data_IF_938671098618
#
_entry.id   IF_938671098618
#
_cell.length_a   1.000
_cell.length_b   1.000
_cell.length_c   1.000
_cell.angle_alpha   90.00
_cell.angle_beta   90.00
_cell.angle_gamma   90.00
#
_symmetry.space_group_name_H-M   'P 1'
#
loop_
_entity.id
_entity.type
_entity.pdbx_description
1 polymer ?
#
# COMPACT_ATOMS: atom_id res chain seq x y z
N UNK A 1 16.91 -32.95 -25.91
CA UNK A 1 16.23 -32.43 -24.55
C UNK A 1 15.31 -33.45 -24.39
N UNK A 2 15.57 -34.68 -23.84
CA UNK A 2 15.03 -35.82 -22.47
C UNK A 2 13.77 -35.26 -21.81
N UNK A 3 12.72 -35.93 -21.80
CA UNK A 3 11.58 -35.21 -21.19
C UNK A 3 11.72 -34.92 -19.39
N UNK A 4 12.78 -35.60 -19.00
CA UNK A 4 12.95 -35.83 -17.62
C UNK A 4 13.31 -35.13 -16.61
N UNK A 5 14.37 -34.32 -17.82
CA UNK A 5 14.92 -33.53 -16.83
C UNK A 5 14.99 -31.97 -15.98
N UNK A 6 14.21 -31.95 -14.81
CA UNK A 6 14.06 -31.03 -14.46
C UNK A 6 14.84 -29.87 -13.89
N UNK A 7 15.23 -29.00 -14.47
CA UNK A 7 16.49 -27.87 -14.03
C UNK A 7 16.25 -27.28 -13.33
N UNK A 8 16.39 -26.16 -12.20
CA UNK A 8 16.66 -25.20 -11.15
C UNK A 8 17.55 -24.20 -11.46
N UNK A 9 17.39 -23.55 -11.62
CA UNK A 9 17.85 -22.08 -11.57
C UNK A 9 17.27 -20.90 -10.67
N UNK A 10 17.98 -19.87 -9.97
CA UNK A 10 17.76 -19.01 -9.07
C UNK A 10 17.66 -17.98 -10.29
N UNK A 11 16.60 -17.16 -9.49
CA UNK A 11 16.14 -15.84 -10.39
C UNK A 11 17.84 -14.73 -10.27
N UNK A 12 17.57 -13.68 -11.55
CA UNK A 12 18.83 -12.96 -11.02
C UNK A 12 18.44 -12.00 -9.68
N UNK A 13 19.77 -11.35 -9.49
CA UNK A 13 19.72 -10.34 -8.15
C UNK A 13 18.04 -9.43 -8.35
N UNK A 14 17.22 -9.10 -7.28
CA UNK A 14 16.12 -8.22 -7.55
C UNK A 14 15.09 -9.15 -8.28
N UNK A 15 15.00 -10.54 -8.30
CA UNK A 15 14.21 -11.76 -8.75
C UNK A 15 13.47 -11.54 -9.94
N UNK A 16 12.43 -12.40 -10.56
CA UNK A 16 11.21 -12.50 -11.94
C UNK A 16 10.07 -12.62 -11.27
N UNK A 17 9.84 -12.32 -10.04
CA UNK A 17 8.87 -12.63 -9.49
C UNK A 17 7.98 -13.91 -9.68
N UNK A 18 9.49 -14.96 -10.15
CA UNK A 18 8.36 -16.51 -10.55
C UNK A 18 9.11 -17.62 -9.65
N UNK A 19 10.86 -17.46 -9.85
CA UNK A 19 11.37 -19.09 -9.30
C UNK A 19 12.16 -18.25 -7.85
N UNK A 20 13.01 -19.07 -7.09
CA UNK A 20 13.30 -18.54 -6.15
C UNK A 20 14.89 -17.36 -6.13
N UNK A 21 14.45 -16.73 -5.23
CA UNK A 21 15.93 -15.67 -5.51
C UNK A 21 15.92 -15.35 -4.12
N UNK A 22 17.67 -14.86 -4.61
CA UNK A 22 18.55 -15.15 -2.72
C UNK A 22 18.58 -12.98 -3.31
N UNK A 23 18.60 -12.48 -2.11
CA UNK A 23 18.60 -10.92 -1.81
C UNK A 23 19.78 -10.64 -0.58
N UNK A 24 20.61 -9.91 -0.88
CA UNK A 24 21.52 -9.71 0.44
C UNK A 24 21.02 -9.61 1.64
N UNK A 25 20.00 -8.46 1.42
CA UNK A 25 19.17 -7.75 2.81
C UNK A 25 18.01 -8.27 3.42
N UNK A 26 17.56 -8.84 2.11
CA UNK A 26 15.60 -9.82 2.21
C UNK A 26 15.66 -11.04 2.49
N UNK A 27 17.12 -11.77 2.19
CA UNK A 27 16.96 -13.22 2.38
C UNK A 27 16.26 -14.12 1.11
N UNK A 28 16.23 -15.35 0.90
CA UNK A 28 15.52 -16.12 0.64
C UNK A 28 14.19 -15.70 0.01
N UNK A 29 13.56 -15.63 -0.98
CA UNK A 29 12.39 -15.60 -1.79
C UNK A 29 11.85 -16.34 -3.20
N UNK A 30 10.90 -16.42 -3.64
CA UNK A 30 10.11 -17.14 -4.19
C UNK A 30 9.06 -15.98 -4.61
N UNK A 31 8.99 -15.79 -6.33
CA UNK A 31 8.62 -14.24 -6.49
C UNK A 31 8.38 -13.32 -5.30
N UNK A 32 7.49 -12.74 -5.02
CA UNK A 32 7.49 -11.84 -3.80
C UNK A 32 7.14 -12.62 -2.53
N UNK A 33 6.84 -13.74 -2.32
CA UNK A 33 6.99 -14.55 -0.66
C UNK A 33 8.47 -14.44 0.04
N UNK A 34 8.30 -14.33 0.69
CA UNK A 34 10.00 -14.18 1.96
C UNK A 34 9.61 -15.94 2.24
N UNK A 35 10.57 -16.46 1.94
CA UNK A 35 10.57 -17.88 2.74
C UNK A 35 11.35 -18.03 3.81
N UNK A 36 12.59 -17.25 4.75
CA UNK A 36 12.82 -16.86 5.58
C UNK A 36 12.27 -15.39 6.55
N UNK A 37 12.28 -15.63 8.07
CA UNK A 37 12.44 -14.33 8.91
C UNK A 37 13.52 -13.68 9.52
N UNK A 38 13.67 -12.54 9.38
CA UNK A 38 14.83 -11.88 9.91
C UNK A 38 14.51 -12.04 11.43
N UNK A 39 15.36 -11.73 12.79
CA UNK A 39 15.04 -11.38 13.48
C UNK A 39 15.73 -10.06 13.93
N UNK A 40 15.33 -8.93 14.71
CA UNK A 40 15.89 -7.91 15.03
C UNK A 40 17.47 -7.90 15.33
N UNK A 41 18.05 -8.88 15.59
CA UNK A 41 19.12 -9.71 15.93
C UNK A 41 20.28 -10.11 14.78
N UNK A 42 18.95 -9.91 14.04
CA UNK A 42 19.94 -10.12 12.19
C UNK A 42 19.99 -12.14 11.95
N UNK A 43 19.51 -12.61 13.37
CA UNK A 43 19.50 -13.94 12.78
C UNK A 43 18.41 -14.30 12.20
N UNK A 44 18.57 -15.52 10.77
CA UNK A 44 17.72 -15.71 9.87
C UNK A 44 17.38 -16.99 10.86
N UNK A 45 15.70 -17.10 9.97
CA UNK A 45 15.33 -18.60 10.54
C UNK A 45 14.28 -18.57 9.22
N UNK A 46 13.63 -20.30 8.72
CA UNK A 46 13.09 -20.61 8.06
C UNK A 46 11.69 -19.94 8.51
N UNK A 47 10.68 -19.54 7.87
CA UNK A 47 9.27 -19.25 8.63
C UNK A 47 8.27 -20.77 8.83
N UNK A 48 7.24 -20.39 9.61
CA UNK A 48 6.79 -21.37 9.86
C UNK A 48 5.90 -22.33 8.67
N UNK A 49 6.32 -24.02 8.57
CA UNK A 49 6.11 -24.47 7.52
C UNK A 49 4.68 -24.42 6.86
N UNK A 50 4.04 -24.65 8.04
CA UNK A 50 2.43 -24.46 8.03
C UNK A 50 1.97 -23.26 7.14
N UNK A 51 2.51 -22.10 7.70
CA UNK A 51 2.23 -21.09 7.08
C UNK A 51 2.99 -21.27 5.31
N UNK A 52 3.47 -21.21 5.35
CA UNK A 52 4.80 -21.12 3.97
C UNK A 52 3.48 -22.39 3.15
N UNK A 53 3.06 -23.50 3.35
CA UNK A 53 2.23 -24.27 2.89
C UNK A 53 1.04 -23.65 2.34
N UNK A 54 0.34 -23.29 3.38
CA UNK A 54 -0.58 -22.72 3.10
C UNK A 54 -0.49 -21.26 1.98
N UNK A 55 0.39 -20.58 2.23
CA UNK A 55 0.60 -19.37 1.03
C UNK A 55 0.83 -20.33 0.05
N UNK A 56 2.11 -21.25 -0.18
CA UNK A 56 2.39 -22.08 -1.36
C UNK A 56 1.01 -22.84 -2.05
N UNK A 57 0.31 -23.21 -1.54
CA UNK A 57 -1.07 -24.20 -2.28
C UNK A 57 -1.54 -23.58 -2.41
N UNK A 58 -1.85 -22.36 -2.44
CA UNK A 58 -2.73 -20.95 -2.63
C UNK A 58 -2.08 -20.31 -4.04
N UNK A 59 -0.30 -20.18 -3.89
CA UNK A 59 -0.41 -19.84 -5.14
C UNK A 59 -0.57 -20.93 -6.38
N UNK A 60 0.14 -22.50 -5.90
CA UNK A 60 0.23 -23.18 -6.93
C UNK A 60 -0.88 -23.67 -7.10
N UNK A 61 -2.04 -23.68 -6.70
CA UNK A 61 -3.50 -23.96 -6.82
C UNK A 61 -4.01 -25.72 -6.30
N UNK A 62 -2.73 -26.26 -5.51
CA UNK A 62 -2.52 -27.51 -5.27
C UNK A 62 -2.15 -28.03 -3.82
N UNK A 63 -2.19 -28.66 -3.20
CA UNK A 63 -1.27 -28.76 -1.59
C UNK A 63 0.35 -28.92 -2.00
N UNK A 64 0.73 -28.33 -1.20
CA UNK A 64 2.46 -28.37 -1.04
C UNK A 64 2.32 -29.02 0.22
N UNK A 65 3.56 -29.59 -0.19
CA UNK A 65 4.08 -30.58 1.34
C UNK A 65 5.84 -29.93 1.59
N UNK A 66 5.97 -29.43 2.21
CA UNK A 66 7.34 -28.96 2.54
C UNK A 66 8.11 -30.11 4.23
N UNK A 67 7.66 -30.71 4.60
CA UNK A 67 8.43 -31.72 5.47
C UNK A 67 9.70 -31.58 4.90
N UNK A 68 10.21 -32.20 4.10
CA UNK A 68 11.44 -32.66 3.20
C UNK A 68 12.27 -31.83 2.80
N UNK A 69 11.71 -30.00 2.84
CA UNK A 69 12.51 -29.32 2.22
C UNK A 69 12.70 -28.40 3.32
N UNK A 70 12.25 -28.20 4.65
CA UNK A 70 12.37 -27.57 5.54
C UNK A 70 13.80 -27.87 6.04
N UNK A 71 14.69 -28.74 5.82
CA UNK A 71 16.01 -28.66 5.94
C UNK A 71 17.08 -27.75 5.65
N UNK A 72 16.68 -27.69 4.40
CA UNK A 72 16.93 -27.24 3.44
C UNK A 72 17.23 -25.53 3.55
N UNK A 73 15.71 -25.20 3.54
CA UNK A 73 15.60 -24.12 3.93
C UNK A 73 16.13 -23.53 5.26
N UNK A 74 16.16 -24.73 6.16
CA UNK A 74 17.17 -24.21 7.44
C UNK A 74 18.90 -24.10 7.90
N UNK A 75 19.44 -25.07 6.70
CA UNK A 75 20.29 -24.46 5.72
C UNK A 75 20.84 -23.34 5.15
N UNK A 76 20.00 -22.74 4.65
CA UNK A 76 19.43 -21.15 3.58
C UNK A 76 19.86 -20.49 5.16
N UNK A 77 18.79 -20.58 5.47
CA UNK A 77 18.71 -19.20 7.00
C UNK A 77 19.80 -19.82 7.70
N UNK A 78 20.63 -20.59 8.06
CA UNK A 78 22.06 -20.77 8.80
C UNK A 78 23.20 -20.02 7.74
N UNK A 79 23.28 -20.69 6.62
CA UNK A 79 24.30 -19.45 6.24
C UNK A 79 24.63 -18.52 6.01
N UNK A 80 22.83 -17.72 5.73
CA UNK A 80 22.78 -16.36 5.67
C UNK A 80 23.48 -15.70 7.43
N UNK A 81 22.51 -16.46 8.30
CA UNK A 81 23.27 -16.20 9.71
C UNK A 81 24.69 -15.80 9.79
N UNK A 82 25.80 -16.79 9.14
CA UNK A 82 26.88 -16.69 9.01
C UNK A 82 27.23 -15.90 7.86
N UNK A 83 26.45 -15.47 7.48
CA UNK A 83 27.26 -14.21 6.10
C UNK A 83 27.95 -15.42 5.19
N UNK A 84 27.70 -16.15 5.12
CA UNK A 84 28.09 -16.77 3.80
C UNK A 84 26.68 -17.08 2.43
N UNK A 85 27.00 -16.29 1.96
CA UNK A 85 26.08 -16.10 0.47
C UNK A 85 26.18 -17.13 -0.48
N UNK A 86 27.41 -17.39 -0.69
CA UNK A 86 27.50 -18.65 -1.24
C UNK A 86 26.85 -20.04 -1.24
N UNK A 87 27.33 -20.64 0.02
CA UNK A 87 26.67 -21.29 0.65
C UNK A 87 24.77 -21.17 0.79
N UNK A 88 24.36 -19.97 1.19
CA UNK A 88 22.81 -20.07 1.00
C UNK A 88 22.39 -19.94 -0.46
N UNK A 89 23.52 -19.55 -0.90
CA UNK A 89 22.58 -19.88 -3.08
C UNK A 89 22.62 -21.13 -3.34
N UNK A 90 23.63 -21.84 -2.85
CA UNK A 90 23.65 -23.42 -3.17
C UNK A 90 22.58 -24.23 -2.32
N UNK A 91 22.76 -23.83 -1.14
CA UNK A 91 21.41 -24.29 -0.40
C UNK A 91 19.52 -24.20 -1.06
N UNK A 92 19.79 -22.74 -1.52
CA UNK A 92 18.66 -22.21 -1.77
C UNK A 92 18.32 -23.44 -2.88
N UNK A 93 19.09 -23.75 -4.11
CA UNK A 93 18.94 -24.38 -5.21
C UNK A 93 18.68 -25.58 -5.07
N UNK A 94 19.20 -26.27 -3.82
CA UNK A 94 18.92 -27.73 -3.21
C UNK A 94 17.27 -27.99 -2.65
N UNK A 95 16.69 -26.86 -2.49
CA UNK A 95 15.54 -26.68 -1.76
C UNK A 95 14.50 -27.29 -3.50
N UNK A 96 15.35 -26.54 -4.30
CA UNK A 96 14.10 -27.52 -5.66
C UNK A 96 12.92 -26.93 -5.49
N UNK A 97 12.62 -25.65 -5.28
CA UNK A 97 11.29 -25.06 -5.24
C UNK A 97 10.91 -24.82 -6.97
N UNK A 98 9.83 -25.56 -7.59
CA UNK A 98 9.12 -24.57 -8.76
C UNK A 98 8.88 -23.73 -8.90
N UNK A 99 9.38 -22.78 -9.87
CA UNK A 99 8.52 -21.27 -10.59
C UNK A 99 6.80 -21.35 -9.83
N UNK A 100 6.61 -20.21 -9.76
CA UNK A 100 5.24 -19.34 -9.34
C UNK A 100 5.25 -19.87 -11.07
N UNK A 101 3.23 -19.87 -10.74
CA UNK A 101 2.84 -20.68 -12.44
C UNK A 101 2.60 -18.34 -12.58
N UNK A 102 2.02 -18.64 -13.74
CA UNK A 102 1.98 -17.30 -14.44
C UNK A 102 0.93 -16.22 -13.96
N UNK A 103 -0.40 -17.27 -14.47
CA UNK A 103 -1.51 -16.41 -13.52
C UNK A 103 -1.55 -16.04 -11.98
N UNK A 104 -0.25 -16.89 -11.21
CA UNK A 104 -0.41 -16.26 -10.00
C UNK A 104 0.69 -15.00 -9.67
N UNK A 105 1.21 -14.63 -10.62
CA UNK A 105 2.33 -13.19 -10.48
C UNK A 105 1.36 -12.15 -10.79
N UNK A 106 0.18 -12.38 -12.05
CA UNK A 106 -0.75 -11.13 -12.04
C UNK A 106 -1.82 -11.23 -10.73
N UNK A 107 -1.91 -12.13 -10.12
CA UNK A 107 -2.99 -12.12 -9.25
C UNK A 107 -2.34 -11.79 -7.65
N UNK A 108 -1.15 -12.18 -7.80
CA UNK A 108 -0.02 -11.67 -6.06
C UNK A 108 0.33 -10.18 -6.63
N UNK A 109 0.19 -9.43 -7.80
CA UNK A 109 0.15 -8.52 -7.63
C UNK A 109 -1.06 -7.61 -7.72
N UNK A 110 -2.43 -7.89 -7.40
CA UNK A 110 -3.82 -7.19 -7.05
C UNK A 110 -4.25 -7.78 -5.71
N UNK A 111 -3.96 -8.71 -5.04
CA UNK A 111 -4.05 -9.55 -3.56
C UNK A 111 -3.71 -9.54 -2.30
N UNK A 112 -1.99 -9.30 -2.76
CA UNK A 112 -1.11 -8.52 -1.87
C UNK A 112 -0.55 -7.70 -1.75
N UNK A 113 -1.35 -6.64 -0.99
CA UNK A 113 -1.31 -5.52 -0.30
C UNK A 113 0.18 -5.24 0.82
N UNK A 114 0.98 -6.57 0.12
CA UNK A 114 1.85 -6.81 1.20
C UNK A 114 2.58 -7.28 0.23
N UNK A 115 3.39 -6.68 -0.46
CA UNK A 115 5.03 -5.86 -1.09
C UNK A 115 5.19 -4.58 0.38
N UNK A 116 5.04 -4.81 1.32
CA UNK A 116 5.15 -4.37 2.57
C UNK A 116 6.18 -5.51 3.17
N UNK A 117 7.73 -5.68 2.55
CA UNK A 117 8.30 -5.65 3.61
C UNK A 117 9.45 -7.08 2.86
N UNK A 118 10.36 -5.70 1.98
CA UNK A 118 11.29 -5.74 1.21
C UNK A 118 11.80 -5.23 0.01
N UNK A 119 12.55 -3.83 1.20
CA UNK A 119 13.45 -2.99 0.93
C UNK A 119 12.64 -1.75 -0.16
N UNK A 120 12.86 -0.47 0.44
CA UNK A 120 11.62 0.81 -0.16
C UNK A 120 12.83 1.01 -1.43
N UNK A 121 12.02 1.05 -2.54
CA UNK A 121 12.07 1.52 -4.08
C UNK A 121 11.33 1.20 -5.02
N UNK A 122 10.76 -0.10 -5.23
CA UNK A 122 10.54 -0.72 -5.98
C UNK A 122 9.00 -0.31 -6.85
N UNK A 123 8.31 0.62 -6.08
CA UNK A 123 6.81 1.06 -6.89
C UNK A 123 6.48 2.10 -7.82
N UNK A 124 7.70 2.46 -8.27
CA UNK A 124 7.51 4.01 -8.92
C UNK A 124 7.51 3.70 -10.67
N UNK A 125 7.92 2.79 -10.82
CA UNK A 125 8.08 2.34 -12.49
C UNK A 125 7.13 1.78 -13.50
N UNK A 126 6.42 2.76 -14.10
CA UNK A 126 5.94 1.66 -14.98
C UNK A 126 6.87 1.53 -16.40
N UNK A 127 6.30 0.04 -16.65
CA UNK A 127 6.94 -0.21 -18.28
C UNK A 127 6.91 0.62 -19.86
N UNK A 128 7.77 0.67 -20.40
CA UNK A 128 7.72 1.70 -21.66
C UNK A 128 6.79 0.99 -22.69
N UNK A 129 5.48 1.35 -22.92
CA UNK A 129 4.89 0.26 -24.18
C UNK A 129 5.52 -0.04 -25.31
N UNK A 130 5.09 -0.86 -26.08
CA UNK A 130 5.33 -0.71 -27.37
C UNK A 130 5.27 -0.01 -28.40
N UNK A 131 5.92 0.69 -29.46
CA UNK A 131 5.95 1.87 -29.83
C UNK A 131 6.83 3.10 -29.36
N UNK A 132 6.79 3.23 -28.56
CA UNK A 132 7.06 4.61 -27.92
C UNK A 132 8.58 4.89 -28.93
N UNK A 133 8.49 6.26 -29.77
CA UNK A 133 9.54 6.83 -30.53
C UNK A 133 10.84 7.37 -29.75
N UNK A 134 12.33 6.44 -30.02
CA UNK A 134 13.32 6.97 -28.83
C UNK A 134 13.63 5.80 -27.81
N UNK A 135 13.20 4.87 -27.74
CA UNK A 135 13.37 4.00 -26.71
C UNK A 135 13.10 2.61 -26.98
N UNK A 136 14.69 1.43 -26.39
CA UNK A 136 14.81 0.28 -27.14
C UNK A 136 13.86 -0.56 -25.93
N UNK A 137 13.13 -1.81 -27.04
CA UNK A 137 12.04 -2.48 -26.25
C UNK A 137 12.99 -3.51 -25.06
N UNK A 138 12.32 -3.24 -23.77
CA UNK A 138 13.00 -4.27 -23.15
C UNK A 138 13.52 -3.55 -22.17
N UNK A 139 14.31 -1.96 -22.20
CA UNK A 139 14.75 -1.50 -20.92
C UNK A 139 14.26 -0.58 -19.90
N UNK A 140 14.41 -1.03 -18.37
CA UNK A 140 13.99 -0.29 -17.24
C UNK A 140 14.16 1.46 -17.30
N UNK A 141 13.64 2.09 -16.80
CA UNK A 141 13.79 3.70 -16.45
C UNK A 141 14.87 3.42 -15.36
N UNK A 142 15.96 3.83 -14.94
CA UNK A 142 16.26 4.21 -13.71
C UNK A 142 15.62 5.37 -13.36
N UNK A 143 15.36 5.15 -11.81
CA UNK A 143 15.55 6.11 -10.90
C UNK A 143 16.20 7.53 -11.03
N UNK A 144 16.80 8.12 -11.92
CA UNK A 144 16.99 9.21 -12.63
C UNK A 144 16.22 9.78 -13.11
N UNK A 145 15.22 9.06 -13.58
CA UNK A 145 13.97 9.62 -15.03
C UNK A 145 13.11 10.09 -14.55
N UNK A 146 12.11 9.35 -13.62
CA UNK A 146 10.75 9.52 -13.06
C UNK A 146 10.67 10.66 -12.11
N UNK A 147 12.03 10.99 -11.61
CA UNK A 147 12.10 12.41 -10.49
C UNK A 147 11.98 13.56 -12.34
N UNK A 148 12.12 13.37 -13.06
CA UNK A 148 11.79 14.19 -14.05
C UNK A 148 10.24 14.05 -15.04
N UNK A 149 9.50 12.58 -14.76
CA UNK A 149 8.32 12.85 -15.38
C UNK A 149 7.37 13.58 -14.09
N UNK A 150 7.42 13.34 -13.22
CA UNK A 150 6.93 14.12 -11.77
C UNK A 150 7.27 15.38 -11.52
N UNK A 151 8.45 15.64 -11.63
CA UNK A 151 8.69 16.86 -11.55
C UNK A 151 8.51 17.72 -13.22
N UNK A 152 8.63 17.26 -14.06
CA UNK A 152 7.96 17.93 -15.59
C UNK A 152 6.49 18.12 -15.08
N UNK A 153 5.97 17.13 -14.99
CA UNK A 153 4.63 17.82 -14.59
C UNK A 153 4.39 18.89 -13.56
N UNK A 154 5.43 18.90 -12.19
CA UNK A 154 5.62 19.71 -11.14
C UNK A 154 6.64 20.62 -11.90
N UNK A 155 7.23 20.82 -12.82
CA UNK A 155 7.72 22.16 -13.38
C UNK A 155 6.60 22.41 -14.67
N UNK A 156 6.02 21.79 -15.34
CA UNK A 156 5.06 22.22 -15.97
C UNK A 156 3.94 22.91 -15.43
N UNK A 157 3.42 22.47 -14.29
CA UNK A 157 2.67 23.62 -13.77
C UNK A 157 2.79 24.68 -12.96
N UNK A 158 4.24 24.59 -12.66
CA UNK A 158 4.93 25.33 -12.15
C UNK A 158 5.39 26.62 -13.03
N UNK A 159 5.78 26.01 -14.01
CA UNK A 159 5.80 26.80 -15.30
C UNK A 159 4.51 28.18 -15.53
N UNK A 160 3.26 27.52 -15.00
CA UNK A 160 2.04 27.98 -15.51
C UNK A 160 1.16 28.35 -14.58
N UNK A 161 1.91 28.39 -13.16
CA UNK A 161 1.54 29.15 -11.85
C UNK A 161 2.93 30.21 -11.66
N UNK A 162 2.89 30.96 -12.01
CA UNK A 162 4.15 32.12 -11.59
C UNK A 162 4.98 32.07 -10.64
N UNK A 163 6.33 31.70 -10.90
CA UNK A 163 7.71 32.63 -10.13
C UNK A 163 8.39 31.37 -9.44
N UNK A 164 9.15 30.69 -10.32
CA UNK A 164 10.62 30.28 -9.34
C UNK A 164 10.60 29.47 -8.09
N UNK A 165 10.30 28.41 -8.23
CA UNK A 165 10.39 27.69 -7.05
C UNK A 165 11.13 26.13 -7.72
N UNK A 166 11.98 25.38 -6.71
CA UNK A 166 13.10 24.76 -7.02
C UNK A 166 12.39 23.38 -6.56
N UNK A 167 11.95 22.32 -7.05
CA UNK A 167 11.80 21.16 -6.03
C UNK A 167 13.22 20.05 -5.92
N UNK A 168 12.64 20.15 -4.85
CA UNK A 168 13.98 19.03 -4.10
C UNK A 168 13.50 17.95 -3.00
N UNK A 169 13.09 16.57 -3.14
CA UNK A 169 12.82 15.81 -2.14
C UNK A 169 11.36 15.38 -2.04
N UNK A 170 11.17 14.03 -2.09
CA UNK A 170 10.21 13.44 -1.78
C UNK A 170 9.91 13.17 0.34
N UNK A 171 9.39 13.85 0.91
CA UNK A 171 9.12 13.47 2.54
C UNK A 171 9.13 11.99 2.78
N UNK A 172 9.51 11.37 3.53
CA UNK A 172 8.96 10.25 4.14
C UNK A 172 8.43 10.25 5.67
N UNK A 173 6.93 10.55 5.88
CA UNK A 173 6.79 10.29 6.89
C UNK A 173 6.35 8.83 7.77
N UNK A 174 7.16 8.58 9.01
CA UNK A 174 6.90 7.13 9.61
C UNK A 174 5.49 7.01 9.59
N UNK A 175 4.65 6.12 9.43
CA UNK A 175 3.53 5.43 10.12
C UNK A 175 3.90 4.17 11.07
N UNK A 176 2.85 4.71 11.74
CA UNK A 176 2.07 3.62 12.62
C UNK A 176 0.56 3.51 12.39
N UNK A 177 -0.01 2.61 11.48
CA UNK A 177 -1.51 2.48 10.52
C UNK A 177 -1.99 2.61 12.32
N UNK A 178 -2.84 3.89 12.67
CA UNK A 178 -3.59 3.46 14.08
C UNK A 178 -3.46 4.59 14.91
N UNK A 179 -2.59 5.82 14.63
CA UNK A 179 -2.58 6.98 15.94
C UNK A 179 -2.90 8.39 14.90
N UNK A 180 -3.49 8.98 15.13
CA UNK A 180 -3.25 10.75 14.82
C UNK A 180 -1.75 11.22 15.02
N UNK A 181 -1.31 11.43 13.98
CA UNK A 181 0.13 11.95 13.64
C UNK A 181 -0.21 13.57 13.00
N UNK A 182 0.41 14.38 13.58
CA UNK A 182 0.87 15.78 12.96
C UNK A 182 2.21 16.44 12.93
N UNK A 183 2.56 17.32 12.06
CA UNK A 183 3.79 17.76 11.78
C UNK A 183 3.81 18.64 11.16
N UNK A 184 5.35 19.27 11.11
CA UNK A 184 5.30 20.30 9.70
C UNK A 184 5.89 19.80 8.28
N UNK A 185 5.38 19.91 7.36
CA UNK A 185 5.72 19.88 6.02
C UNK A 185 7.21 20.27 5.98
N UNK A 186 8.47 20.06 5.58
CA UNK A 186 9.65 20.32 5.40
C UNK A 186 9.88 21.52 4.32
N UNK A 187 10.36 22.56 4.74
CA UNK A 187 10.80 24.08 3.71
C UNK A 187 9.30 24.66 3.53
N UNK A 188 8.09 24.01 4.06
CA UNK A 188 7.10 24.74 3.09
C UNK A 188 6.03 25.59 3.85
N UNK A 189 6.51 25.42 5.37
CA UNK A 189 5.40 26.19 6.43
C UNK A 189 3.94 25.95 6.78
N UNK A 190 3.97 24.47 5.69
CA UNK A 190 2.83 23.47 6.22
C UNK A 190 2.99 22.97 7.11
N UNK A 191 1.45 22.84 7.83
CA UNK A 191 1.13 21.61 9.24
C UNK A 191 0.45 20.47 8.45
N UNK A 192 0.67 19.71 8.52
CA UNK A 192 -0.02 18.06 8.25
C UNK A 192 -0.86 17.58 9.58
N UNK A 193 -1.68 17.17 9.56
CA UNK A 193 -2.61 15.79 10.07
C UNK A 193 -2.91 14.46 9.36
N UNK A 194 -2.46 13.38 10.14
CA UNK A 194 -2.71 12.62 9.67
C UNK A 194 -4.01 11.69 10.29
N UNK A 195 -4.81 10.73 10.16
CA UNK A 195 -5.51 9.93 10.81
C UNK A 195 -6.55 9.27 10.14
N UNK A 196 -6.27 7.62 10.72
CA UNK A 196 -7.45 6.93 9.73
C UNK A 196 -7.54 7.46 8.73
N UNK A 197 -6.41 7.42 7.66
CA UNK A 197 -6.72 7.40 6.13
C UNK A 197 -6.74 8.94 5.44
N UNK A 198 -7.29 9.85 6.48
CA UNK A 198 -7.08 11.56 6.36
C UNK A 198 -6.25 12.31 6.57
N UNK A 199 -5.95 12.89 5.21
CA UNK A 199 -5.24 13.65 5.49
C UNK A 199 -5.65 14.93 5.34
N UNK A 200 -4.95 15.58 6.29
CA UNK A 200 -5.26 17.38 6.48
C UNK A 200 -4.16 18.13 6.64
N UNK A 201 -4.15 19.62 5.41
CA UNK A 201 -3.01 20.08 5.53
C UNK A 201 -3.68 21.64 6.20
N UNK A 202 -2.65 21.86 6.67
CA UNK A 202 -2.78 23.61 7.18
C UNK A 202 -1.62 24.68 6.60
N UNK A 203 -1.84 25.96 6.92
CA UNK A 203 -0.71 27.15 6.65
C UNK A 203 -1.41 28.10 8.03
N UNK A 204 -0.43 28.30 8.42
CA UNK A 204 -0.49 29.54 9.31
C UNK A 204 -0.24 30.86 8.15
N UNK A 205 -1.20 32.27 8.00
CA UNK A 205 -1.15 33.38 7.67
C UNK A 205 -0.13 33.96 8.62
N UNK A 206 0.13 35.14 7.81
CA UNK A 206 0.87 36.10 8.62
C UNK A 206 0.32 37.14 9.94
N UNK A 207 -0.45 36.62 9.93
CA UNK A 207 -1.48 37.10 11.29
C UNK A 207 -1.46 35.76 12.42
N UNK A 208 -0.59 34.71 11.86
CA UNK A 208 -1.24 33.17 13.08
C UNK A 208 -2.01 32.64 12.68
N UNK A 209 -2.98 33.06 11.80
CA UNK A 209 -4.43 32.20 11.83
C UNK A 209 -4.06 31.33 11.02
N UNK A 210 -4.68 29.44 11.17
CA UNK A 210 -4.64 28.60 10.65
C UNK A 210 -5.50 28.70 9.53
N UNK A 211 -5.24 28.63 8.15
CA UNK A 211 -5.74 27.98 7.13
C UNK A 211 -5.99 26.89 6.60
N UNK A 212 -7.10 26.17 6.31
CA UNK A 212 -6.82 24.84 5.72
C UNK A 212 -6.75 24.58 4.45
N UNK A 213 -5.81 24.10 3.92
CA UNK A 213 -5.79 23.94 2.35
C UNK A 213 -5.72 22.68 1.52
N UNK A 214 -6.13 21.56 2.66
CA UNK A 214 -6.77 20.39 2.36
C UNK A 214 -7.14 19.67 3.51
N UNK A 215 -8.08 18.87 3.20
CA UNK A 215 -8.80 17.95 3.49
C UNK A 215 -9.32 16.71 2.81
N UNK A 216 -8.94 15.48 3.25
CA UNK A 216 -9.58 14.50 1.98
C UNK A 216 -8.81 12.84 2.28
N UNK A 217 -9.43 11.68 2.02
CA UNK A 217 -8.69 10.47 2.10
C UNK A 217 -8.36 10.24 0.86
N UNK A 218 -7.42 9.25 0.85
CA UNK A 218 -6.55 8.18 0.26
C UNK A 218 -7.56 7.95 -0.79
N UNK A 219 -7.70 7.23 -1.88
CA UNK A 219 -8.11 6.07 -3.29
C UNK A 219 -7.67 4.76 -2.63
N UNK A 220 -8.12 4.06 -3.10
CA UNK A 220 -8.63 2.69 -3.16
C UNK A 220 -6.61 2.40 -3.00
N UNK A 221 -6.03 3.42 -3.86
CA UNK A 221 -4.77 2.85 -3.89
C UNK A 221 -3.59 3.72 -2.65
N UNK A 222 -4.63 4.17 -1.77
CA UNK A 222 -3.44 5.27 -0.89
C UNK A 222 -3.18 6.66 -1.61
N UNK A 223 -3.53 6.44 -2.82
CA UNK A 223 -3.15 8.40 -3.27
C UNK A 223 -4.17 9.33 -2.72
N UNK A 224 -3.62 10.62 -2.49
CA UNK A 224 -4.15 11.98 -2.31
C UNK A 224 -4.14 12.59 -4.00
N UNK A 225 -5.33 13.16 -3.86
CA UNK A 225 -5.06 14.28 -4.87
C UNK A 225 -5.24 15.34 -4.65
N UNK A 226 -5.41 16.91 -6.28
CA UNK A 226 -6.02 17.66 -5.92
C UNK A 226 -6.87 17.06 -6.61
N UNK A 227 -8.17 18.44 -6.56
CA UNK A 227 -9.18 18.03 -7.36
C UNK A 227 -9.46 18.01 -8.49
N UNK A 228 -8.26 18.59 -9.44
CA UNK A 228 -8.25 18.27 -10.65
C UNK A 228 -7.32 16.50 -11.05
N UNK A 229 -7.13 15.84 -10.10
CA UNK A 229 -6.79 14.29 -10.18
C UNK A 229 -5.20 14.31 -9.99
N UNK A 230 -4.18 15.32 -9.65
CA UNK A 230 -3.05 15.43 -9.65
C UNK A 230 -2.50 14.77 -8.04
N UNK A 231 -2.04 13.51 -8.42
CA UNK A 231 -1.76 13.03 -7.40
C UNK A 231 -0.19 14.08 -6.11
N UNK A 232 -0.35 14.01 -5.52
CA UNK A 232 0.64 15.32 -4.91
C UNK A 232 1.18 14.26 -3.15
N UNK A 233 0.21 13.20 -2.63
CA UNK A 233 0.46 12.52 -1.54
C UNK A 233 0.68 10.73 -1.61
N UNK A 234 0.91 9.81 -0.95
CA UNK A 234 0.62 8.66 -1.06
C UNK A 234 1.29 7.78 0.34
N UNK A 235 -0.19 6.93 0.74
CA UNK A 235 0.18 6.61 1.75
C UNK A 235 0.73 5.04 1.38
N UNK A 236 1.70 4.67 2.15
CA UNK A 236 2.36 3.42 2.27
C UNK A 236 2.44 3.17 3.83
N UNK A 237 3.22 1.26 3.70
CA UNK A 237 3.68 0.48 4.90
C UNK A 237 3.69 1.55 6.11
N UNK A 238 4.51 1.97 5.54
CA UNK A 238 5.89 2.99 6.71
C UNK A 238 5.62 4.18 6.79
N UNK A 239 4.04 4.73 6.17
CA UNK A 239 3.66 6.05 6.38
C UNK A 239 3.58 6.74 5.37
N UNK A 240 3.39 8.25 4.84
CA UNK A 240 3.22 9.08 4.14
C UNK A 240 4.18 9.95 3.33
N UNK A 241 4.34 9.61 2.05
CA UNK A 241 5.28 10.05 0.93
C UNK A 241 4.38 11.34 0.13
N UNK A 242 5.24 12.29 0.42
CA UNK A 242 4.36 13.68 -0.22
C UNK A 242 5.67 14.28 -1.43
N UNK A 243 4.34 15.04 -1.92
CA UNK A 243 5.54 15.97 -3.16
C UNK A 243 5.52 17.26 -2.64
N UNK A 244 6.38 18.08 -2.25
CA UNK A 244 6.71 19.30 -1.55
C UNK A 244 5.99 20.47 -1.99
N UNK A 245 6.82 20.23 -3.79
CA UNK A 245 6.39 21.65 -4.65
C UNK A 245 5.14 21.60 -4.70
N UNK A 246 4.39 20.22 -4.81
CA UNK A 246 2.72 20.67 -5.05
C UNK A 246 2.14 21.49 -3.64
N UNK A 247 2.69 20.63 -2.71
CA UNK A 247 1.85 21.12 -1.24
C UNK A 247 2.23 22.56 -1.41
N UNK A 248 3.47 23.26 -1.63
CA UNK A 248 3.88 24.13 -1.56
C UNK A 248 2.64 25.30 -2.80
N UNK A 249 2.41 25.10 -3.89
CA UNK A 249 1.55 25.64 -4.54
C UNK A 249 0.13 25.91 -3.70
N UNK A 250 -0.03 24.16 -2.91
CA UNK A 250 -1.45 24.60 -2.20
C UNK A 250 -1.73 25.61 -1.43
N UNK A 251 -0.34 25.51 -1.05
CA UNK A 251 -0.05 26.82 0.20
C UNK A 251 -0.10 27.99 -0.32
N UNK A 252 0.08 28.59 -1.12
CA UNK A 252 0.36 29.52 -1.68
C UNK A 252 -1.27 30.04 -3.05
N UNK A 253 -2.48 28.97 -2.77
CA UNK A 253 -3.74 29.81 -3.07
C UNK A 253 -4.73 29.80 -1.81
N UNK A 254 -5.47 30.22 -2.65
CA UNK A 254 -6.44 30.87 -1.92
C UNK A 254 -7.73 29.83 -1.68
N UNK A 255 -7.70 28.82 -1.97
CA UNK A 255 -8.72 27.69 -2.04
C UNK A 255 -8.34 26.98 -1.15
N UNK A 256 -9.00 26.31 -0.58
CA UNK A 256 -9.72 25.29 0.43
C UNK A 256 -10.04 23.94 -0.42
N UNK A 257 -8.93 23.13 -0.71
CA UNK A 257 -9.57 22.15 -1.37
C UNK A 257 -9.88 20.47 -0.52
N UNK A 258 -11.25 20.35 -0.30
CA UNK A 258 -11.75 19.65 0.24
C UNK A 258 -12.22 18.15 -0.79
N UNK A 259 -11.53 17.32 -0.50
CA UNK A 259 -12.49 16.32 -1.30
C UNK A 259 -13.64 15.29 -0.10
N UNK A 260 -14.27 15.63 -0.83
CA UNK A 260 -15.79 15.15 0.05
C UNK A 260 -15.56 13.79 0.20
N UNK A 261 -15.02 13.11 0.69
CA UNK A 261 -14.71 11.84 0.67
C UNK A 261 -15.01 11.26 1.93
N UNK A 262 -16.00 12.01 3.03
CA UNK A 262 -16.65 11.88 4.05
C UNK A 262 -18.18 11.69 3.70
N UNK A 263 -18.24 9.63 4.30
CA UNK A 263 -19.43 9.36 4.33
C UNK A 263 -20.46 10.07 4.96
N UNK A 264 -21.76 10.72 4.61
CA UNK A 264 -22.39 11.14 5.10
C UNK A 264 -22.94 10.81 6.33
N UNK A 265 -22.98 12.07 7.33
CA UNK A 265 -23.38 12.17 8.69
C UNK A 265 -24.92 11.81 8.79
N UNK A 266 -25.77 11.78 7.92
CA UNK A 266 -27.03 12.01 7.94
C UNK A 266 -27.39 11.06 6.52
N UNK A 267 -28.04 10.08 6.52
CA UNK A 267 -28.98 9.44 5.07
C UNK A 267 -30.23 9.00 5.38
N UNK A 268 -30.76 8.23 4.20
CA UNK A 268 -32.26 7.59 4.04
C UNK A 268 -32.55 6.53 4.62
N UNK A 269 -33.01 6.21 5.91
CA UNK A 269 -33.22 4.85 6.87
C UNK A 269 -33.07 3.82 6.28
N UNK A 270 -31.80 3.28 6.81
CA UNK A 270 -31.87 1.64 6.17
C UNK A 270 -31.24 1.86 5.00
N UNK A 271 -30.47 2.71 4.50
CA UNK A 271 -30.25 2.75 3.45
C UNK A 271 -28.13 2.37 3.60
N UNK A 272 -27.43 2.23 2.54
CA UNK A 272 -26.28 1.98 2.73
C UNK A 272 -25.42 3.15 1.49
N UNK A 273 -24.75 4.13 2.51
CA UNK A 273 -23.84 4.95 1.53
C UNK A 273 -21.62 3.84 1.23
N UNK A 274 -21.51 4.04 0.21
CA UNK A 274 -20.49 3.92 -0.43
C UNK A 274 -19.75 5.50 -0.43
N UNK A 275 -18.04 4.81 0.58
CA UNK A 275 -17.64 6.35 0.26
C UNK A 275 -16.51 6.27 -1.14
N UNK A 276 -16.77 7.19 -1.83
CA UNK A 276 -15.84 6.82 -3.44
C UNK A 276 -14.61 6.74 -3.29
N UNK A 277 -14.56 7.68 -2.01
CA UNK A 277 -12.36 7.33 -1.82
C UNK A 277 -11.91 6.40 -1.09
N UNK A 278 -12.60 5.65 0.26
CA UNK A 278 -12.05 4.74 0.98
C UNK A 278 -12.75 3.38 0.55
N UNK A 279 -13.90 3.59 -0.06
CA UNK A 279 -14.69 2.24 -0.05
C UNK A 279 -15.55 1.83 1.17
N UNK A 280 -15.08 2.65 2.01
CA UNK A 280 -15.98 2.68 2.98
C UNK A 280 -17.31 2.58 3.11
N UNK A 281 -18.33 1.66 4.20
CA UNK A 281 -19.52 1.18 3.50
C UNK A 281 -20.44 1.98 5.29
N UNK A 282 -21.20 2.49 5.03
CA UNK A 282 -22.04 3.47 6.01
C UNK A 282 -23.29 2.93 5.92
N UNK A 283 -23.99 2.01 7.14
CA UNK A 283 -25.51 1.84 7.45
C UNK A 283 -26.17 2.58 8.00
N UNK A 284 -27.05 3.52 7.28
CA UNK A 284 -28.51 4.48 8.61
C UNK A 284 -29.44 3.66 9.26
N UNK A 285 -29.17 3.85 10.18
CA UNK A 285 -30.30 3.33 11.26
C UNK A 285 -32.04 4.23 10.58
N UNK A 286 -33.16 3.35 11.72
CA UNK A 286 -34.28 4.13 11.34
C UNK A 286 -34.84 5.89 11.45
N UNK A 287 -33.71 6.19 11.96
CA UNK A 287 -33.76 7.82 12.22
C UNK A 287 -32.52 8.74 11.60
N UNK A 288 -32.13 7.82 10.37
CA UNK A 288 -31.11 8.28 9.27
C UNK A 288 -29.84 8.60 9.81
N UNK A 289 -29.76 8.28 10.85
CA UNK A 289 -28.18 8.60 11.45
C UNK A 289 -27.40 7.26 11.52
N UNK A 290 -25.79 7.41 11.43
CA UNK A 290 -25.43 6.01 11.11
C UNK A 290 -25.32 4.95 12.36
N UNK A 291 -25.28 4.02 12.45
CA UNK A 291 -25.28 2.75 12.93
C UNK A 291 -24.40 1.97 13.00
N UNK A 292 -23.41 1.90 11.69
CA UNK A 292 -22.20 1.04 11.40
C UNK A 292 -21.51 1.47 10.20
N UNK A 293 -20.28 1.23 10.31
CA UNK A 293 -19.31 1.36 9.57
C UNK A 293 -18.67 0.16 9.22
N UNK A 294 -18.02 -0.13 7.51
CA UNK A 294 -17.30 -1.12 7.47
C UNK A 294 -16.25 -0.62 6.61
N UNK A 295 -14.76 -1.02 6.77
CA UNK A 295 -13.85 -0.70 6.35
C UNK A 295 -12.76 -0.89 6.22
N UNK A 296 -12.31 -1.01 4.89
CA UNK A 296 -11.72 -1.97 4.07
C UNK A 296 -10.60 -1.59 3.31
N UNK A 297 -10.20 0.01 3.87
CA UNK A 297 -8.52 0.47 3.36
C UNK A 297 -7.46 0.84 4.35
N UNK A 298 -7.92 0.49 5.21
CA UNK A 298 -7.36 -0.04 6.94
C UNK A 298 -6.91 -1.04 7.55
N UNK A 299 -6.21 -1.49 8.35
CA UNK A 299 -5.77 -2.67 9.40
C UNK A 299 -6.09 -2.06 10.70
N UNK A 300 -7.58 -2.47 11.24
CA UNK A 300 -7.34 -1.82 12.86
C UNK A 300 -8.02 -3.47 13.20
N UNK A 301 -7.39 -4.71 13.81
CA UNK A 301 -7.79 -6.00 14.07
C UNK A 301 -8.37 -7.14 12.88
N UNK A 302 -7.78 -6.42 11.67
CA UNK A 302 -8.24 -7.67 10.66
C UNK A 302 -8.58 -6.46 9.37
N UNK A 303 -8.99 -7.00 8.20
CA UNK A 303 -9.66 -6.47 7.04
C UNK A 303 -10.08 -7.11 6.22
N UNK A 304 -11.73 -6.77 6.40
CA UNK A 304 -12.34 -5.64 7.03
C UNK A 304 -12.58 -5.63 8.02
N UNK A 305 -12.87 -4.53 8.70
CA UNK A 305 -13.52 -4.60 10.10
C UNK A 305 -14.45 -3.37 9.95
N UNK A 306 -14.87 -3.30 11.51
CA UNK A 306 -16.61 -2.51 11.57
C UNK A 306 -16.36 -1.65 12.87
N UNK A 307 -17.37 -0.48 12.93
CA UNK A 307 -17.18 0.80 13.91
C UNK A 307 -18.72 0.39 13.81
N UNK A 308 -19.31 0.58 15.29
CA UNK A 308 -20.53 0.87 15.43
C UNK A 308 -20.83 2.48 16.23
N UNK A 309 -22.25 2.75 15.47
CA UNK A 309 -22.17 4.23 15.89
C UNK A 309 -23.33 4.34 17.08
N UNK A 310 -23.25 4.70 18.37
CA UNK A 310 -23.75 4.31 19.58
C UNK A 310 -24.92 5.59 19.74
N UNK A 311 -25.81 6.04 20.11
CA UNK A 311 -26.73 7.27 20.18
C UNK A 311 -25.85 7.96 21.21
N UNK A 312 -25.49 9.22 21.27
CA UNK A 312 -24.93 10.25 22.00
C UNK A 312 -26.17 10.46 23.60
N UNK A 313 -26.29 10.33 24.27
CA UNK A 313 -27.49 10.86 25.47
C UNK A 313 -27.47 12.23 25.53
N UNK A 314 -28.87 12.66 25.33
CA UNK A 314 -29.40 13.93 24.91
C UNK A 314 -29.32 14.20 23.69
N UNK A 315 -28.49 13.68 22.66
CA UNK A 315 -28.00 14.23 21.22
C UNK A 315 -29.14 13.31 20.03
N UNK A 316 -29.53 13.94 19.03
CA UNK A 316 -29.80 13.40 17.85
C UNK A 316 -28.31 12.23 17.33
N UNK A 317 -27.51 12.72 17.94
CA UNK A 317 -26.42 12.26 16.95
C UNK A 317 -26.04 11.12 17.51
N UNK A 318 -25.02 10.17 16.54
CA UNK A 318 -24.49 9.11 17.16
C UNK A 318 -23.25 9.43 17.42
N UNK A 319 -22.43 8.49 17.93
CA UNK A 319 -20.75 9.20 18.07
C UNK A 319 -20.03 7.17 17.52
N UNK A 320 -19.23 7.28 16.47
CA UNK A 320 -18.40 6.32 16.13
C UNK A 320 -18.03 5.43 17.52
N UNK A 321 -17.43 4.23 17.63
CA UNK A 321 -17.05 3.49 18.71
C UNK A 321 -15.73 3.25 18.06
N UNK A 322 -14.52 2.25 18.53
CA UNK A 322 -13.58 1.98 18.32
C UNK A 322 -14.04 0.56 17.42
N UNK A 323 -13.13 0.67 16.72
CA UNK A 323 -12.66 -0.51 15.41
C UNK A 323 -12.68 -2.13 16.59
N UNK A 324 -13.93 -2.69 15.71
CA UNK A 324 -13.66 -3.87 15.70
C UNK A 324 -13.70 -5.35 14.94
N UNK A 325 -13.35 -6.64 15.03
CA UNK A 325 -13.75 -7.35 13.67
C UNK A 325 -15.36 -7.10 13.52
N UNK A 326 -15.78 -7.67 11.89
CA UNK A 326 -16.40 -8.24 11.77
C UNK A 326 -16.98 -9.15 12.10
N UNK A 327 -18.39 -9.17 12.29
CA UNK A 327 -19.27 -10.44 12.90
C UNK A 327 -20.08 -11.07 11.87
N UNK A 328 -19.74 -12.45 12.12
CA UNK A 328 -20.97 -13.05 11.49
C UNK A 328 -22.54 -12.61 10.88
N UNK A 329 -23.07 -11.83 12.51
CA UNK A 329 -24.62 -11.31 12.18
C UNK A 329 -24.19 -9.37 11.69
N UNK A 330 -22.90 -8.98 11.45
CA UNK A 330 -23.12 -7.57 11.06
C UNK A 330 -23.99 -7.44 9.42
N UNK A 331 -25.17 -6.51 9.54
CA UNK A 331 -25.59 -6.35 8.41
C UNK A 331 -24.44 -5.95 7.05
N UNK A 332 -24.70 -6.68 6.01
CA UNK A 332 -23.89 -6.71 4.78
C UNK A 332 -24.54 -5.27 3.70
N UNK A 333 -23.97 -5.13 2.85
CA UNK A 333 -24.92 -4.22 1.90
C UNK A 333 -25.31 -5.21 0.82
N UNK A 334 -26.77 -4.90 0.33
CA UNK A 334 -27.46 -5.77 -0.90
C UNK A 334 -26.25 -6.39 -1.96
N UNK A 335 -26.25 -7.37 -2.00
CA UNK A 335 -25.47 -7.37 -3.19
C UNK A 335 -26.00 -6.99 -4.33
N UNK A 336 -25.10 -6.27 -5.32
CA UNK A 336 -25.66 -5.70 -6.74
C UNK A 336 -26.40 -6.96 -7.04
N UNK A 337 -27.37 -7.27 -7.44
CA UNK A 337 -27.66 -8.11 -8.38
C UNK A 337 -27.45 -7.89 -9.75
N UNK A 338 -26.44 -8.52 -9.95
CA UNK A 338 -25.81 -8.34 -11.11
C UNK A 338 -27.05 -9.14 -12.06
N UNK A 339 -27.44 -7.90 -12.79
CA UNK A 339 -28.95 -8.05 -13.95
C UNK A 339 -27.96 -8.85 -15.12
N UNK A 340 -27.84 -10.39 -14.95
CA UNK A 340 -27.70 -10.88 -16.10
C UNK A 340 -29.42 -11.29 -16.68
N UNK A 341 -30.13 -10.69 -17.28
CA UNK A 341 -30.99 -10.79 -18.36
C UNK A 341 -30.53 -11.20 -19.29
#
# INVERSE_FOLDING_TARGET
MHPWITEYHLAPPGGDGRRASMDGDTGARLGDLPLLDRSPSGVWRPRDRAVLESTLSRHYGEPVNLVGRMPALAAVARALTEGDVVRAHIALLHVRLPPLPERVVAVSANENGLAKQATANYLTQPRIPAGALDAKPGTWTSIGAGGTAALDAALAVARTIAGRATLVGAILIPGNIGQTRSGQVPGTGVDYGYAEGQLTLTVKDGDGHTRLIYDGSGDLNGQYRTPDGVPFAQAGPDGLAMAPGVIAALAGGDRVFSQKTKTPNEGEPGTWAINPGSGQQRLYGPDGYPILDIDYDHDHWGVPHAHDWLPIPGSKRTKRQDGRKLRDDDPRPPKEETGKE
#
